data_IF_697010517006
#
_entry.id   IF_697010517006
#
_cell.length_a   1.000
_cell.length_b   1.000
_cell.length_c   1.000
_cell.angle_alpha   90.00
_cell.angle_beta   90.00
_cell.angle_gamma   90.00
#
_symmetry.space_group_name_H-M   'P 1'
#
loop_
_entity.id
_entity.type
_entity.pdbx_description
1 polymer ?
#
# COMPACT_ATOMS: atom_id res chain seq x y z
N UNK A 1 7.27 1.96 15.28
CA UNK A 1 7.91 2.44 14.32
C UNK A 1 6.91 3.82 14.10
N UNK A 2 7.17 5.46 14.26
CA UNK A 2 6.82 6.53 13.63
C UNK A 2 6.64 6.55 12.36
N UNK A 3 5.77 5.97 11.64
CA UNK A 3 5.70 6.17 9.96
C UNK A 3 5.01 7.60 9.86
N UNK A 4 6.14 8.39 9.67
CA UNK A 4 6.16 9.69 8.88
C UNK A 4 5.66 9.55 7.81
N UNK A 5 3.69 10.46 7.42
CA UNK A 5 3.31 10.00 6.22
C UNK A 5 3.75 11.26 5.20
N UNK A 6 4.48 10.78 4.49
CA UNK A 6 5.18 11.90 3.24
C UNK A 6 5.17 11.39 2.20
N UNK A 7 5.17 12.34 1.27
CA UNK A 7 5.50 11.55 -0.38
C UNK A 7 6.41 10.78 -0.31
N UNK A 8 7.61 11.08 0.42
CA UNK A 8 8.97 9.73 0.35
C UNK A 8 8.32 8.20 0.29
N UNK A 9 7.05 8.54 1.76
CA UNK A 9 6.81 6.82 2.21
C UNK A 9 5.85 6.70 1.32
N UNK A 10 5.34 7.32 0.46
CA UNK A 10 4.08 7.09 -0.78
C UNK A 10 4.59 6.48 -1.56
N UNK A 11 5.96 6.82 -2.24
CA UNK A 11 6.51 6.22 -3.22
C UNK A 11 7.28 4.98 -2.82
N UNK A 12 7.58 4.97 -1.53
CA UNK A 12 8.17 3.75 -1.28
C UNK A 12 7.06 2.66 -1.25
N UNK A 13 6.15 2.94 -0.75
CA UNK A 13 4.80 1.75 -0.69
C UNK A 13 4.03 1.32 -1.85
N UNK A 14 4.31 2.36 -3.06
CA UNK A 14 4.31 1.86 -4.55
C UNK A 14 4.80 1.21 -5.08
N UNK A 15 6.23 1.56 -4.85
CA UNK A 15 7.55 0.81 -4.85
C UNK A 15 7.25 -0.38 -4.81
N UNK A 16 7.12 -0.87 -3.62
CA UNK A 16 6.95 -2.25 -2.84
C UNK A 16 5.64 -3.00 -3.39
N UNK A 17 4.68 -2.52 -4.15
CA UNK A 17 3.45 -3.14 -4.71
C UNK A 17 3.94 -3.56 -5.84
N UNK A 18 4.31 -2.41 -6.31
CA UNK A 18 5.23 -2.63 -7.99
C UNK A 18 5.92 -3.42 -7.69
N UNK A 19 6.69 -4.05 -7.14
CA UNK A 19 7.38 -5.34 -6.72
C UNK A 19 7.17 -6.84 -6.46
N UNK A 20 5.81 -6.59 -5.59
CA UNK A 20 5.03 -7.47 -5.26
C UNK A 20 4.16 -8.18 -6.47
N UNK A 21 4.19 -7.27 -7.71
CA UNK A 21 3.92 -7.53 -8.79
C UNK A 21 2.08 -6.78 -9.00
N UNK A 22 2.08 -5.44 -7.91
CA UNK A 22 0.52 -4.78 -7.75
C UNK A 22 1.02 -3.48 -8.84
N UNK A 23 -0.38 -3.25 -9.63
CA UNK A 23 -0.01 -1.80 -10.00
C UNK A 23 -1.17 -0.55 -9.52
N UNK A 24 -0.55 0.31 -9.02
CA UNK A 24 -1.07 1.50 -8.37
C UNK A 24 -1.61 1.92 -9.59
N UNK A 25 -3.02 2.56 -9.23
CA UNK A 25 -3.54 3.27 -10.31
C UNK A 25 -4.57 4.47 -9.95
N UNK A 26 -4.33 5.35 -9.87
CA UNK A 26 -5.48 6.66 -9.22
C UNK A 26 -6.12 6.96 -9.86
N UNK A 27 -7.43 6.34 -9.14
CA UNK A 27 -9.08 6.68 -10.30
C UNK A 27 -9.88 7.77 -9.48
N UNK A 28 -10.41 8.33 -10.35
CA UNK A 28 -12.27 9.18 -9.57
C UNK A 28 -13.40 8.31 -9.72
N UNK A 29 -13.14 7.72 -8.55
CA UNK A 29 -14.14 6.80 -7.84
C UNK A 29 -14.63 6.89 -6.90
N UNK A 30 -16.04 6.58 -6.30
CA UNK A 30 -15.92 6.39 -5.07
C UNK A 30 -15.56 4.95 -4.40
N UNK A 31 -14.39 4.88 -4.01
CA UNK A 31 -13.62 3.70 -3.07
C UNK A 31 -14.31 3.76 -1.52
N UNK A 32 -15.42 3.01 -1.19
CA UNK A 32 -16.14 3.20 0.15
C UNK A 32 -14.79 2.71 1.34
N UNK A 33 -13.50 2.65 0.89
CA UNK A 33 -12.50 2.36 2.02
C UNK A 33 -11.02 3.38 1.55
N UNK A 34 -11.71 3.94 0.58
CA UNK A 34 -9.97 4.70 0.03
C UNK A 34 -9.18 4.30 -0.63
N UNK A 35 -9.62 3.31 -0.86
CA UNK A 35 -8.24 2.07 -2.09
C UNK A 35 -9.32 1.00 -1.97
N UNK A 36 -8.99 0.52 -3.57
CA UNK A 36 -9.64 -0.94 -3.76
C UNK A 36 -8.67 -1.77 -4.37
N UNK A 37 -8.52 -3.25 -4.23
CA UNK A 37 -7.56 -4.08 -4.34
C UNK A 37 -8.37 -4.85 -5.56
N UNK A 38 -8.22 -4.77 -6.59
CA UNK A 38 -8.77 -5.88 -7.77
C UNK A 38 -7.21 -6.87 -7.68
N UNK A 39 -8.06 -8.04 -6.79
CA UNK A 39 -6.98 -9.54 -6.65
C UNK A 39 -7.08 -10.13 -7.97
N UNK A 40 -8.16 -10.19 -8.93
CA UNK A 40 -7.95 -10.56 -10.33
C UNK A 40 -6.95 -9.78 -11.20
N UNK A 41 -6.17 -8.98 -10.98
CA UNK A 41 -5.06 -8.71 -11.74
C UNK A 41 -4.02 -7.29 -10.87
N UNK A 42 -4.07 -7.62 -10.17
CA UNK A 42 -3.43 -6.77 -8.93
C UNK A 42 -3.30 -5.77 -9.15
N UNK A 43 -4.25 -5.09 -9.49
CA UNK A 43 -4.55 -3.74 -9.59
C UNK A 43 -5.07 -2.78 -8.18
N UNK A 44 -3.95 -2.07 -8.11
CA UNK A 44 -4.45 -1.40 -6.62
C UNK A 44 -5.22 0.29 -7.64
N UNK A 45 -6.72 0.30 -6.82
CA UNK A 45 -7.43 1.82 -6.98
C UNK A 45 -7.47 2.70 -5.82
N UNK A 46 -6.30 3.61 -6.46
CA UNK A 46 -6.81 4.59 -5.16
C UNK A 46 -7.50 5.94 -5.19
N UNK A 47 -8.15 6.74 -4.04
CA UNK A 47 -8.63 7.68 -4.63
C UNK A 47 -7.83 8.97 -5.02
N UNK A 48 -8.15 9.63 -5.83
CA UNK A 48 -7.07 10.94 -6.54
C UNK A 48 -7.55 11.54 -5.38
N UNK A 49 -9.16 11.84 -4.55
CA UNK A 49 -9.50 13.08 -4.32
C UNK A 49 -8.99 12.94 -2.78
N UNK A 50 -8.41 11.80 -2.28
CA UNK A 50 -8.13 11.28 -0.63
C UNK A 50 -6.67 12.70 -0.25
N UNK A 51 -6.39 12.74 0.53
CA UNK A 51 -5.16 13.58 1.31
C UNK A 51 -3.89 12.24 1.51
N UNK A 52 -3.04 12.37 1.32
CA UNK A 52 -1.89 11.75 1.68
C UNK A 52 -1.54 10.62 2.33
N UNK A 53 -2.15 11.40 4.05
CA UNK A 53 -2.16 10.30 5.03
C UNK A 53 -3.26 9.18 4.51
N UNK A 54 -4.39 9.60 3.84
CA UNK A 54 -5.21 8.35 3.69
C UNK A 54 -5.24 7.98 2.89
N UNK A 55 -4.46 7.93 1.52
CA UNK A 55 -3.67 7.21 0.69
C UNK A 55 -2.94 6.09 1.53
N UNK A 56 -1.89 6.80 1.74
CA UNK A 56 -0.81 5.82 2.28
C UNK A 56 -1.20 4.74 3.67
N UNK A 57 -2.34 5.51 4.00
CA UNK A 57 -3.09 4.40 5.42
C UNK A 57 -4.11 3.34 4.61
N UNK A 58 -4.30 3.54 3.29
CA UNK A 58 -5.41 2.61 2.49
C UNK A 58 -4.42 1.57 1.86
N UNK A 59 -3.31 2.15 1.44
CA UNK A 59 -2.44 1.73 1.07
C UNK A 59 -1.58 0.35 1.72
N UNK A 60 -1.03 1.19 2.88
CA UNK A 60 -0.26 -0.26 4.31
C UNK A 60 -1.76 -0.93 4.30
N UNK A 61 -3.08 -0.75 4.50
CA UNK A 61 -4.07 -1.28 4.95
C UNK A 61 -4.28 -2.60 4.23
N UNK A 62 -4.44 -2.59 2.90
CA UNK A 62 -4.67 -3.04 1.61
C UNK A 62 -3.37 -4.24 1.36
N UNK A 63 -1.66 -3.55 1.98
CA UNK A 63 -0.34 -4.61 2.09
C UNK A 63 -0.73 -5.27 2.93
N UNK A 64 -1.36 -5.45 3.85
CA UNK A 64 -1.31 -6.26 5.51
C UNK A 64 -2.40 -6.97 4.92
N UNK A 65 -3.48 -6.88 4.01
CA UNK A 65 -4.78 -7.64 3.36
C UNK A 65 -3.96 -8.50 2.45
N UNK A 66 -3.22 -8.14 2.10
CA UNK A 66 -2.80 -8.88 0.44
C UNK A 66 -1.88 -9.60 0.80
N UNK A 67 -2.20 -11.06 0.34
CA UNK A 67 -0.85 -12.06 0.62
C UNK A 67 -0.03 -12.00 -0.08
N UNK A 68 0.71 -10.60 0.21
CA UNK A 68 1.79 -10.70 -0.76
C UNK A 68 3.51 -11.90 -0.88
N UNK A 69 3.27 -12.79 -2.08
CA UNK A 69 4.68 -13.50 -1.65
C UNK A 69 5.79 -12.62 -1.99
N UNK A 70 6.66 -12.35 -0.22
CA UNK A 70 7.76 -11.69 -0.33
C UNK A 70 8.72 -12.09 -0.56
N UNK A 71 9.10 -13.13 -1.63
CA UNK A 71 10.22 -14.22 -2.65
C UNK A 71 10.45 -13.44 -3.61
N UNK A 72 9.82 -12.00 -3.89
CA UNK A 72 10.15 -11.32 -4.84
C UNK A 72 11.07 -10.07 -4.26
N UNK A 73 10.74 -9.97 -2.97
CA UNK A 73 11.19 -8.71 -2.42
C UNK A 73 12.36 -8.89 -2.45
N UNK A 74 13.12 -7.23 -2.50
CA UNK A 74 14.83 -6.75 -2.00
C UNK A 74 14.62 -7.17 -0.43
N UNK A 75 15.70 -7.46 0.55
CA UNK A 75 15.73 -7.55 1.36
C UNK A 75 15.39 -6.62 2.21
N UNK A 76 15.45 -5.37 1.96
CA UNK A 76 15.50 -3.42 2.35
C UNK A 76 13.70 -3.70 2.34
N UNK A 77 13.37 -3.96 1.12
CA UNK A 77 11.85 -3.96 0.65
C UNK A 77 11.21 -5.30 1.64
N UNK A 78 11.26 -5.89 1.93
CA UNK A 78 11.25 -7.61 3.42
C UNK A 78 10.73 -6.95 4.37
N UNK A 79 12.15 -6.19 4.70
CA UNK A 79 12.06 -5.69 6.46
C UNK A 79 11.46 -4.24 6.56
N UNK A 80 11.13 -3.73 5.63
CA UNK A 80 9.68 -3.00 5.29
C UNK A 80 8.56 -3.06 5.12
N UNK A 81 8.61 -4.35 4.55
CA UNK A 81 6.54 -5.14 4.34
C UNK A 81 6.34 -5.48 6.08
N UNK A 82 7.71 -6.23 6.32
CA UNK A 82 7.26 -7.18 7.78
C UNK A 82 7.09 -5.90 9.15
N UNK A 83 7.57 -5.20 9.03
CA UNK A 83 7.77 -3.89 9.28
C UNK A 83 6.21 -3.39 9.62
N UNK A 84 5.62 -2.94 8.46
CA UNK A 84 4.17 -2.68 8.29
C UNK A 84 3.58 -3.70 8.76
N UNK A 85 3.62 -5.18 7.90
CA UNK A 85 2.59 -6.37 8.99
C UNK A 85 2.62 -6.74 10.59
N UNK A 86 3.79 -5.78 11.13
CA UNK A 86 3.80 -5.97 12.64
C UNK A 86 3.28 -4.48 12.97
N UNK A 87 2.83 -3.54 12.36
CA UNK A 87 2.33 -2.28 13.08
C UNK A 87 0.82 -2.78 13.41
N UNK A 88 0.87 -2.95 14.26
CA UNK A 88 -0.99 -2.59 14.41
C UNK A 88 -0.65 -0.87 14.30
N UNK A 89 -1.98 -0.62 13.34
CA UNK A 89 -2.74 0.58 13.13
C UNK A 89 -3.37 0.21 14.01
N UNK A 90 -3.61 1.15 15.29
CA UNK A 90 -4.73 1.03 16.23
C UNK A 90 -5.65 1.75 15.62
N UNK A 91 -6.77 1.56 14.86
CA UNK A 91 -8.19 1.78 14.35
C UNK A 91 -9.19 2.43 15.44
#
# INVERSE_FOLDING_TARGET
>A
MNITFTNHTLEKVELLLKELGYKVRYEKGNFKTGSCLIENSKLVMVNKFSNLESKIISLIELLKNIDANDSKLSEKQKAFYYAIKQTKLAI
#
